data_IF_637312227028
#
_entry.id   IF_637312227028
#
_cell.length_a   1.000
_cell.length_b   1.000
_cell.length_c   1.000
_cell.angle_alpha   90.00
_cell.angle_beta   90.00
_cell.angle_gamma   90.00
#
_symmetry.space_group_name_H-M   'P 1'
#
loop_
_entity.id
_entity.type
_entity.pdbx_description
1 polymer ?
#
# COMPACT_ATOMS: atom_id res chain seq x y z
N UNK A 1 12.41 -11.24 12.83
CA UNK A 1 12.22 -10.06 11.78
C UNK A 1 12.33 -10.72 10.74
N UNK A 2 11.49 -10.62 9.55
CA UNK A 2 11.72 -11.74 8.17
C UNK A 2 12.88 -10.05 7.41
N UNK A 3 14.05 -10.72 6.57
CA UNK A 3 14.28 -9.69 5.72
C UNK A 3 13.11 -9.58 4.50
N UNK A 4 13.49 -8.40 3.89
CA UNK A 4 12.62 -8.37 2.54
C UNK A 4 12.95 -9.62 1.37
N UNK A 5 13.84 -9.90 1.51
CA UNK A 5 14.56 -11.10 0.74
C UNK A 5 13.14 -12.27 0.85
N UNK A 6 13.22 -12.79 2.48
CA UNK A 6 12.67 -14.03 2.63
C UNK A 6 10.97 -13.81 3.03
N UNK A 7 10.78 -12.43 2.36
CA UNK A 7 9.19 -12.33 2.34
C UNK A 7 9.15 -12.30 0.96
N UNK A 8 9.73 -11.41 -0.49
CA UNK A 8 9.45 -12.13 -1.51
C UNK A 8 9.61 -13.51 -1.64
N UNK A 9 10.57 -14.22 -1.20
CA UNK A 9 10.48 -15.91 -1.47
C UNK A 9 9.47 -16.61 -0.70
N UNK A 10 9.07 -16.34 0.38
CA UNK A 10 7.55 -16.21 0.89
C UNK A 10 6.24 -16.34 -0.11
N UNK A 11 6.44 -14.99 -0.69
CA UNK A 11 5.67 -14.48 -2.03
C UNK A 11 5.45 -15.28 -3.13
N UNK A 12 6.79 -15.78 -3.30
CA UNK A 12 7.23 -16.24 -4.88
C UNK A 12 6.58 -18.42 -4.48
N UNK A 13 6.36 -18.79 -3.08
CA UNK A 13 6.76 -19.94 -3.07
C UNK A 13 4.79 -20.06 -2.78
N UNK A 14 3.90 -19.14 -2.76
CA UNK A 14 2.50 -19.24 -3.17
C UNK A 14 2.14 -18.72 -4.62
N UNK A 15 3.09 -18.11 -5.31
CA UNK A 15 2.43 -17.73 -6.71
C UNK A 15 1.95 -19.61 -7.36
N UNK A 16 1.38 -19.39 -8.24
CA UNK A 16 1.38 -21.02 -9.68
C UNK A 16 2.49 -19.96 -10.56
N UNK A 17 3.35 -21.67 -10.74
CA UNK A 17 4.51 -21.73 -11.52
C UNK A 17 4.21 -21.50 -13.14
N UNK A 18 2.93 -20.75 -13.86
CA UNK A 18 2.45 -20.40 -14.84
C UNK A 18 1.90 -18.30 -14.30
N UNK A 19 3.09 -17.72 -13.11
CA UNK A 19 2.89 -16.28 -12.93
C UNK A 19 3.35 -15.62 -13.71
N UNK A 20 2.53 -14.77 -13.83
CA UNK A 20 3.52 -13.28 -15.36
C UNK A 20 4.36 -12.77 -14.33
N UNK A 21 5.18 -12.01 -14.82
CA UNK A 21 6.24 -10.93 -14.04
C UNK A 21 5.33 -9.49 -13.26
N UNK A 22 3.89 -9.30 -14.08
CA UNK A 22 3.16 -8.32 -13.57
C UNK A 22 2.12 -9.09 -12.23
N UNK A 23 2.00 -10.26 -12.01
CA UNK A 23 1.58 -11.13 -10.77
C UNK A 23 2.75 -10.52 -9.82
N UNK A 24 3.67 -10.72 -9.99
CA UNK A 24 4.59 -10.62 -9.08
C UNK A 24 4.71 -8.82 -8.58
N UNK A 25 4.94 -8.54 -9.74
CA UNK A 25 4.72 -7.02 -9.35
C UNK A 25 3.76 -6.43 -8.27
N UNK A 26 2.38 -6.87 -9.21
CA UNK A 26 1.59 -6.58 -8.33
C UNK A 26 1.25 -6.68 -7.21
N UNK A 27 1.65 -7.94 -6.50
CA UNK A 27 1.88 -8.30 -5.03
C UNK A 27 2.66 -7.42 -4.39
N UNK A 28 4.11 -7.34 -4.73
CA UNK A 28 5.05 -6.38 -3.88
C UNK A 28 4.72 -5.66 -3.74
N UNK A 29 3.91 -4.54 -4.97
CA UNK A 29 3.05 -3.07 -4.68
C UNK A 29 2.19 -3.36 -3.76
N UNK A 30 0.95 -4.00 -3.51
CA UNK A 30 0.00 -4.28 -2.31
C UNK A 30 1.06 -4.20 -1.05
N UNK A 31 1.89 -4.97 -0.77
CA UNK A 31 2.86 -5.32 0.22
C UNK A 31 3.69 -4.17 1.12
N UNK A 32 4.33 -3.74 -0.32
CA UNK A 32 4.62 -2.40 0.00
C UNK A 32 3.87 -0.95 0.26
N UNK A 33 2.49 -1.12 -0.58
CA UNK A 33 1.51 0.07 0.05
C UNK A 33 1.02 -0.55 1.48
N UNK A 34 0.76 -1.73 2.01
CA UNK A 34 0.22 -2.16 3.49
C UNK A 34 1.38 -1.73 4.26
N UNK A 35 2.52 -1.50 3.69
CA UNK A 35 4.13 -1.48 4.98
C UNK A 35 4.17 0.06 5.23
N UNK A 36 3.90 0.80 4.17
CA UNK A 36 3.40 2.46 4.27
C UNK A 36 2.09 2.69 4.76
N UNK A 37 1.50 1.97 4.95
CA UNK A 37 0.49 2.33 5.61
C UNK A 37 0.52 2.20 7.29
N UNK A 38 0.77 1.58 7.50
CA UNK A 38 1.13 0.61 8.76
C UNK A 38 2.00 2.11 9.33
N UNK A 39 3.77 1.78 8.36
CA UNK A 39 4.10 3.35 9.31
C UNK A 39 3.74 4.96 9.10
N UNK A 40 2.95 5.13 8.34
CA UNK A 40 2.11 6.55 8.44
C UNK A 40 1.34 6.53 9.82
N UNK A 41 0.33 5.31 9.76
CA UNK A 41 -0.26 5.48 11.01
C UNK A 41 0.03 4.91 12.82
N UNK A 42 1.80 4.73 12.35
CA UNK A 42 2.74 4.65 13.57
C UNK A 42 3.40 6.12 14.06
N UNK A 43 3.66 6.74 12.19
CA UNK A 43 4.22 7.63 12.96
C UNK A 43 3.49 9.35 13.03
N UNK A 44 2.85 8.86 12.05
CA UNK A 44 1.72 10.85 11.88
C UNK A 44 0.11 10.23 12.51
N UNK A 45 -0.06 9.06 13.19
CA UNK A 45 -1.34 8.63 13.86
C UNK A 45 -2.78 8.62 13.00
N UNK A 46 -3.71 8.46 12.92
CA UNK A 46 -4.73 8.47 12.57
C UNK A 46 -5.55 9.73 12.63
N UNK A 47 -6.19 10.34 11.33
CA UNK A 47 -7.30 11.83 11.02
C UNK A 47 -8.49 10.65 11.41
N UNK A 48 -9.12 11.63 12.09
CA UNK A 48 -10.84 11.25 12.31
C UNK A 48 -11.47 11.53 10.80
N UNK A 49 -12.89 10.94 10.93
CA UNK A 49 -13.74 10.87 9.57
C UNK A 49 -13.90 12.07 8.92
N UNK A 50 -14.20 12.58 9.96
CA UNK A 50 -14.55 14.49 9.60
C UNK A 50 -13.17 15.21 8.64
N UNK A 51 -12.39 15.41 9.13
CA UNK A 51 -11.23 15.57 8.76
C UNK A 51 -10.55 14.68 7.35
N UNK A 52 -10.76 14.05 7.16
CA UNK A 52 -11.00 13.06 5.49
C UNK A 52 -11.72 13.92 4.67
N UNK A 53 -12.82 13.82 5.28
CA UNK A 53 -14.05 14.33 4.56
C UNK A 53 -13.63 15.71 3.84
N UNK A 54 -13.36 16.82 4.98
CA UNK A 54 -12.86 18.08 4.73
C UNK A 54 -11.83 18.38 3.93
N UNK A 55 -10.54 17.31 3.85
CA UNK A 55 -9.39 16.94 2.84
C UNK A 55 -9.47 16.88 1.61
N UNK A 56 -10.56 15.99 1.37
CA UNK A 56 -11.24 15.12 0.03
C UNK A 56 -11.63 16.33 -0.73
N UNK A 57 -13.02 16.94 0.48
CA UNK A 57 -13.75 18.26 -0.80
C UNK A 57 -12.89 19.36 -0.84
N UNK A 58 -11.58 19.56 -0.16
CA UNK A 58 -10.96 20.51 -0.79
C UNK A 58 -10.22 20.41 -1.70
N UNK A 59 -9.75 19.42 -2.20
CA UNK A 59 -8.70 18.64 -3.30
C UNK A 59 -9.80 18.37 -4.86
N UNK A 60 -10.99 17.87 -4.67
CA UNK A 60 -11.69 18.25 -5.68
C UNK A 60 -12.11 19.93 -6.05
N UNK A 61 -12.09 20.55 -5.44
CA UNK A 61 -12.25 22.20 -5.76
C UNK A 61 -10.79 22.58 -6.48
N UNK A 62 -9.71 22.05 -6.49
CA UNK A 62 -8.70 22.67 -7.40
C UNK A 62 -8.24 21.42 -8.62
N UNK A 63 -9.02 20.47 -8.65
CA UNK A 63 -8.47 20.05 -9.78
C UNK A 63 -9.94 20.25 -10.94
N UNK A 64 -10.94 21.04 -10.94
CA UNK A 64 -11.63 21.80 -11.32
C UNK A 64 -11.70 23.16 -12.00
N UNK A 65 -10.39 23.38 -12.03
CA UNK A 65 -9.81 25.11 -12.61
C UNK A 65 -8.77 24.87 -13.59
#
# INVERSE_FOLDING_TARGET
MNTAKDEIQSLLQKLPDDCTFEDVQYHLYVIEKIRRGIERAESEGAVSQEEVERRLASKESYVGS
#
